data_IF_459898410955
#
_entry.id   IF_459898410955
#
_cell.length_a   1.000
_cell.length_b   1.000
_cell.length_c   1.000
_cell.angle_alpha   90.00
_cell.angle_beta   90.00
_cell.angle_gamma   90.00
#
_symmetry.space_group_name_H-M   'P 1'
#
loop_
_entity.id
_entity.type
_entity.pdbx_description
1 polymer ?
#
# COMPACT_ATOMS: atom_id res chain seq x y z
N UNK A 1 -20.47 -18.45 6.44
CA UNK A 1 -19.92 -18.23 4.99
C UNK A 1 -19.12 -16.64 5.38
N UNK A 2 -18.17 -16.64 4.51
CA UNK A 2 -16.80 -15.74 4.40
C UNK A 2 -17.81 -14.60 3.54
N UNK A 3 -17.19 -13.32 4.09
CA UNK A 3 -17.61 -12.05 3.39
C UNK A 3 -16.15 -11.60 2.41
N UNK A 4 -16.27 -11.76 1.53
CA UNK A 4 -14.79 -11.19 0.87
C UNK A 4 -15.60 -9.19 0.46
N UNK A 5 -14.51 -8.84 0.71
CA UNK A 5 -14.57 -7.55 0.54
C UNK A 5 -14.16 -7.29 -1.17
N UNK A 6 -15.32 -6.65 -1.41
CA UNK A 6 -15.03 -5.97 -2.90
C UNK A 6 -14.18 -5.26 -3.48
N UNK A 7 -13.74 -5.56 -4.54
CA UNK A 7 -12.46 -4.77 -5.20
C UNK A 7 -12.89 -3.75 -5.21
N UNK A 8 -12.28 -2.34 -5.20
CA UNK A 8 -12.36 -0.70 -5.58
C UNK A 8 -11.65 -0.51 -6.75
N UNK A 9 -11.50 0.69 -7.02
CA UNK A 9 -10.55 1.07 -8.01
C UNK A 9 -9.57 1.16 -7.36
N UNK A 10 -8.56 0.58 -8.89
CA UNK A 10 -6.97 0.74 -8.57
C UNK A 10 -5.90 1.79 -8.57
N UNK A 11 -5.18 1.99 -7.29
CA UNK A 11 -4.36 3.06 -7.68
C UNK A 11 -2.99 3.02 -7.46
N UNK A 12 -2.55 3.74 -8.24
CA UNK A 12 -0.91 3.58 -8.40
C UNK A 12 -0.42 4.68 -7.46
N UNK A 13 0.84 3.95 -6.69
CA UNK A 13 1.30 5.04 -5.71
C UNK A 13 2.78 4.79 -5.88
N UNK A 14 4.26 5.79 -5.80
CA UNK A 14 5.13 5.09 -5.67
C UNK A 14 5.46 5.64 -4.45
N UNK A 15 6.34 4.51 -4.27
CA UNK A 15 6.78 3.77 -2.73
C UNK A 15 8.48 3.87 -2.76
N UNK A 16 9.20 4.57 -1.77
CA UNK A 16 11.09 4.82 -1.65
C UNK A 16 11.03 3.12 -1.39
N UNK A 17 12.29 2.58 -1.89
CA UNK A 17 12.69 1.68 -1.52
C UNK A 17 13.03 0.94 -0.23
N UNK A 18 12.94 1.98 1.23
CA UNK A 18 12.86 1.45 2.23
C UNK A 18 11.78 1.03 2.97
N UNK A 19 10.67 2.09 2.06
CA UNK A 19 9.18 1.52 2.83
C UNK A 19 8.75 0.40 1.65
N UNK A 20 9.32 0.15 0.44
CA UNK A 20 9.06 -1.19 -0.57
C UNK A 20 9.38 -2.55 0.44
N UNK A 21 10.36 -2.30 0.70
CA UNK A 21 11.35 -3.59 1.54
C UNK A 21 10.25 -3.91 2.86
N UNK A 22 9.83 -3.18 3.97
CA UNK A 22 9.01 -3.47 4.87
C UNK A 22 7.68 -3.81 4.34
N UNK A 23 6.94 -3.17 3.41
CA UNK A 23 5.70 -3.65 2.83
C UNK A 23 5.61 -5.25 2.31
N UNK A 24 6.86 -5.11 1.47
CA UNK A 24 7.23 -6.34 0.83
C UNK A 24 6.92 -7.49 1.52
N UNK A 25 8.26 -7.83 3.06
CA UNK A 25 8.49 -8.82 4.20
C UNK A 25 6.85 -8.35 4.76
N UNK A 26 5.93 -7.46 4.81
CA UNK A 26 4.93 -8.06 5.63
C UNK A 26 5.33 -7.02 7.03
N UNK A 27 6.37 -6.62 7.03
CA UNK A 27 6.34 -5.66 8.70
C UNK A 27 5.52 -4.44 8.76
N UNK A 28 5.64 -4.18 7.52
CA UNK A 28 4.78 -2.92 7.07
C UNK A 28 3.51 -2.52 6.73
N UNK A 29 2.34 -3.09 7.30
CA UNK A 29 1.02 -3.06 7.13
C UNK A 29 -0.05 -1.93 6.71
N UNK A 30 0.61 -0.86 7.04
CA UNK A 30 -0.07 0.28 6.48
C UNK A 30 0.98 1.32 5.60
N UNK A 31 0.15 2.36 4.71
CA UNK A 31 0.60 3.10 4.22
C UNK A 31 0.18 4.90 4.89
N UNK A 32 1.05 5.43 5.35
CA UNK A 32 1.11 7.05 5.43
C UNK A 32 0.95 7.60 4.65
N UNK A 33 -0.60 8.31 3.81
CA UNK A 33 -0.32 9.03 2.61
C UNK A 33 -0.75 10.60 2.74
N UNK A 34 -0.68 11.45 1.60
CA UNK A 34 -1.40 12.70 1.80
C UNK A 34 -2.61 12.19 1.24
N UNK A 35 -3.65 12.41 1.59
CA UNK A 35 -5.20 11.71 1.03
C UNK A 35 -5.84 12.76 -0.23
N UNK A 36 -5.05 12.81 -1.01
CA UNK A 36 -5.26 13.33 -2.27
C UNK A 36 -5.88 12.67 -3.47
N UNK A 37 -6.21 11.54 -3.18
CA UNK A 37 -6.93 10.35 -3.81
C UNK A 37 -7.82 9.67 -4.18
N UNK A 38 -9.36 10.44 -2.69
CA UNK A 38 -10.02 9.59 -2.81
C UNK A 38 -10.08 8.16 -2.25
N UNK A 39 -9.05 7.96 -1.34
CA UNK A 39 -9.11 6.46 -1.23
C UNK A 39 -9.97 5.92 -0.28
N UNK A 40 -11.10 4.70 -0.78
CA UNK A 40 -11.79 4.15 -0.29
C UNK A 40 -11.56 2.94 0.61
N UNK A 41 -12.23 2.28 1.33
CA UNK A 41 -12.24 0.64 1.83
C UNK A 41 -12.32 -0.11 0.54
N UNK A 42 -11.66 -0.86 0.40
CA UNK A 42 -11.62 -1.90 -0.26
C UNK A 42 -10.38 -1.66 -1.78
N UNK A 43 -9.94 -0.34 -2.10
CA UNK A 43 -9.42 0.16 -3.19
C UNK A 43 -8.24 -0.77 -3.30
N UNK A 44 -7.71 -1.18 -4.30
CA UNK A 44 -6.14 -1.80 -4.62
C UNK A 44 -5.56 -0.38 -5.03
N UNK A 45 -4.13 -0.81 -3.79
CA UNK A 45 -2.97 -0.03 -3.86
C UNK A 45 -1.76 -0.71 -4.50
N UNK A 46 -1.43 0.09 -5.65
CA UNK A 46 -0.34 -0.98 -6.43
C UNK A 46 0.82 -0.08 -6.44
N UNK A 47 1.42 -0.52 -5.45
CA UNK A 47 2.93 0.07 -4.65
C UNK A 47 4.12 -0.02 -5.68
N UNK A 48 4.35 1.06 -6.38
CA UNK A 48 5.83 0.77 -7.35
C UNK A 48 6.67 1.62 -6.67
N UNK A 49 8.18 0.31 -6.81
CA UNK A 49 8.88 1.01 -5.99
C UNK A 49 9.60 2.00 -6.62
N UNK A 50 10.40 2.94 -6.37
CA UNK A 50 10.93 4.20 -6.86
C UNK A 50 11.62 4.41 -6.69
N UNK A 51 13.42 4.53 -6.67
CA UNK A 51 14.83 4.40 -6.68
C UNK A 51 15.05 5.97 -6.23
N UNK A 52 13.93 7.05 -6.57
CA UNK A 52 14.57 8.57 -6.50
C UNK A 52 14.81 9.30 -7.84
N UNK A 53 14.74 8.21 -8.64
CA UNK A 53 14.45 8.62 -10.51
C UNK A 53 13.77 8.00 -11.51
N UNK A 54 14.01 6.58 -10.73
CA UNK A 54 13.22 5.97 -11.75
C UNK A 54 12.18 4.68 -11.01
N UNK A 55 11.37 3.98 -11.75
CA UNK A 55 10.89 2.67 -11.38
C UNK A 55 11.76 1.63 -11.17
N UNK A 56 11.92 0.61 -10.47
CA UNK A 56 12.85 -0.24 -10.59
C UNK A 56 11.78 -1.37 -11.24
N UNK A 57 10.93 -1.36 -11.35
CA UNK A 57 10.01 -2.46 -11.45
C UNK A 57 9.55 -3.05 -10.47
N UNK A 58 9.93 -3.51 -9.63
CA UNK A 58 9.05 -3.97 -8.82
C UNK A 58 7.80 -3.22 -7.80
N UNK A 59 6.70 -3.92 -7.41
CA UNK A 59 5.71 -3.69 -7.28
C UNK A 59 5.09 -4.80 -6.02
N UNK A 60 4.29 -4.59 -5.13
CA UNK A 60 3.52 -5.30 -4.53
C UNK A 60 2.08 -4.64 -4.31
N UNK A 61 1.22 -5.28 -4.60
CA UNK A 61 -0.79 -5.18 -4.29
C UNK A 61 -0.65 -5.67 -3.30
N UNK A 62 -1.55 -4.24 -2.77
CA UNK A 62 -2.34 -4.35 -2.00
C UNK A 62 -4.03 -3.46 -1.69
N UNK A 63 -4.42 -4.53 -0.63
CA UNK A 63 -5.99 -3.52 -0.73
C UNK A 63 -6.38 -3.12 0.50
N UNK A 64 -6.57 -1.67 0.54
CA UNK A 64 -7.22 -0.87 1.94
C UNK A 64 -8.29 -1.58 2.84
N UNK A 65 -7.91 -1.83 3.76
CA UNK A 65 -9.04 -2.66 4.62
C UNK A 65 -9.53 -1.87 5.74
N UNK A 66 -8.82 -0.33 5.92
CA UNK A 66 -9.19 0.87 6.75
C UNK A 66 -8.79 1.97 6.46
N UNK A 67 -9.10 2.99 6.41
CA UNK A 67 -8.52 4.16 6.57
C UNK A 67 -9.00 5.51 7.80
N UNK A 68 -7.20 5.69 8.38
CA UNK A 68 -7.50 6.92 8.96
C UNK A 68 -7.75 7.90 8.90
N UNK A 69 -8.14 9.02 9.58
CA UNK A 69 -8.34 10.29 8.93
C UNK A 69 -8.79 11.55 9.92
N UNK A 70 -8.53 12.77 9.84
CA UNK A 70 -9.88 13.74 10.77
C UNK A 70 -9.51 13.31 12.25
N UNK A 71 -7.92 13.02 12.25
CA UNK A 71 -7.49 13.32 14.10
C UNK A 71 -6.60 13.54 14.25
N UNK A 72 -6.35 14.72 14.05
CA UNK A 72 -5.07 15.48 14.14
C UNK A 72 -4.63 15.62 16.07
N UNK A 73 -5.43 15.31 16.60
CA UNK A 73 -5.77 15.67 18.18
C UNK A 73 -4.92 13.85 18.50
N UNK A 74 -5.06 13.15 17.54
CA UNK A 74 -4.27 11.87 18.06
C UNK A 74 -2.53 12.12 17.49
N UNK A 75 -2.53 13.56 16.44
CA UNK A 75 -0.92 13.58 15.79
C UNK A 75 -1.11 13.28 14.35
N UNK A 76 -2.21 12.93 14.07
CA UNK A 76 -2.65 12.67 12.16
C UNK A 76 -2.07 13.65 11.86
N UNK A 77 -1.31 14.46 10.99
CA UNK A 77 -1.87 15.83 10.26
C UNK A 77 -3.12 15.97 9.37
N UNK A 78 -3.47 16.78 9.66
CA UNK A 78 -4.74 17.29 8.78
C UNK A 78 -4.31 17.23 6.96
N UNK A 79 -4.83 16.57 6.18
CA UNK A 79 -4.71 16.22 5.21
C UNK A 79 -3.97 15.15 4.52
N UNK A 80 -3.68 14.22 5.68
CA UNK A 80 -2.98 12.88 5.33
C UNK A 80 -3.89 11.67 6.13
N UNK A 81 -3.74 10.62 5.84
CA UNK A 81 -4.33 9.17 6.12
C UNK A 81 -3.84 8.56 6.16
N UNK A 82 -4.22 7.43 7.23
CA UNK A 82 -2.95 6.16 7.15
C UNK A 82 -4.14 5.25 6.93
N UNK A 83 -3.62 4.24 5.54
CA UNK A 83 -4.11 3.33 4.73
C UNK A 83 -3.69 1.72 5.48
N UNK A 84 -4.72 1.12 6.19
CA UNK A 84 -4.43 -0.24 6.76
C UNK A 84 -4.21 -1.18 5.15
N UNK A 85 -3.31 -1.62 4.89
CA UNK A 85 -3.39 -2.37 4.03
C UNK A 85 -3.23 -4.01 4.21
N UNK A 86 -3.73 -4.89 3.10
CA UNK A 86 -3.56 -6.24 3.12
C UNK A 86 -3.26 -6.66 1.84
N UNK A 87 -2.42 -7.98 2.05
CA UNK A 87 -2.14 -7.99 0.74
C UNK A 87 -3.36 -9.52 -0.18
N UNK A 88 -3.10 -8.82 -1.76
CA UNK A 88 -3.69 -9.74 -2.12
C UNK A 88 -3.31 -10.79 -2.84
N UNK A 89 -2.14 -11.45 -2.56
CA UNK A 89 -1.47 -12.90 -3.03
C UNK A 89 -0.75 -12.56 -4.24
N UNK A 90 -0.31 -11.83 -4.63
CA UNK A 90 0.18 -11.46 -5.09
C UNK A 90 1.32 -10.37 -5.51
N UNK A 91 2.46 -10.39 -5.86
CA UNK A 91 3.54 -9.02 -5.86
C UNK A 91 4.50 -9.16 -7.49
N UNK A 92 5.06 -8.62 -8.24
CA UNK A 92 5.90 -8.57 -9.07
C UNK A 92 7.20 -8.15 -8.50
N UNK A 93 8.44 -9.20 -8.94
CA UNK A 93 9.73 -8.25 -8.47
C UNK A 93 10.65 -8.51 -9.76
N UNK A 94 11.61 -7.10 -10.30
CA UNK A 94 12.31 -7.45 -11.03
C UNK A 94 13.61 -8.30 -10.27
N UNK A 95 13.96 -7.88 -9.28
CA UNK A 95 15.45 -8.49 -9.02
C UNK A 95 15.37 -10.14 -8.57
N UNK A 96 14.20 -10.99 -9.64
CA UNK A 96 14.54 -12.28 -9.60
C UNK A 96 13.60 -12.72 -9.30
N UNK A 97 12.85 -14.42 -9.25
CA UNK A 97 11.99 -15.10 -8.73
C UNK A 97 12.68 -15.13 -6.99
N UNK A 98 11.46 -14.45 -6.55
CA UNK A 98 11.73 -14.21 -4.70
C UNK A 98 10.39 -15.05 -4.40
N UNK A 99 10.30 -15.91 -3.46
CA UNK A 99 9.95 -16.42 -3.00
C UNK A 99 9.05 -15.73 -2.29
N UNK A 100 8.07 -15.36 -2.06
CA UNK A 100 7.32 -14.69 -1.24
C UNK A 100 6.70 -15.68 -0.22
N UNK A 101 7.16 -15.61 0.89
CA UNK A 101 6.54 -16.12 2.48
C UNK A 101 5.78 -15.06 3.01
N UNK A 102 4.34 -16.09 3.31
CA UNK A 102 3.14 -16.14 3.55
C UNK A 102 2.54 -16.55 5.21
#
# INVERSE_FOLDING_TARGET
MSQRMKAGKHIDKKILPEYFRAVRSREKTFELRKDDSDYQVGDILDLREWDGEKYTGNRVVRQITYILRDCPEYGLMPGYCILGIQSQGWDLFKDGPKVTLD
#
